data_IF_363195003868
#
_entry.id   IF_363195003868
#
_cell.length_a   1.000
_cell.length_b   1.000
_cell.length_c   1.000
_cell.angle_alpha   90.00
_cell.angle_beta   90.00
_cell.angle_gamma   90.00
#
_symmetry.space_group_name_H-M   'P 1'
#
loop_
_entity.id
_entity.type
_entity.pdbx_description
1 polymer ?
#
# COMPACT_ATOMS: atom_id res chain seq x y z
N UNK A 1 -1.54 0.34 13.47
CA UNK A 1 -2.20 0.50 12.70
C UNK A 1 -3.32 -0.64 12.36
N UNK A 2 -2.85 -1.92 12.15
CA UNK A 2 -3.89 -3.33 11.42
C UNK A 2 -5.12 -3.42 12.27
N UNK A 3 -4.96 -3.34 13.46
CA UNK A 3 -6.43 -3.94 14.53
C UNK A 3 -7.17 -2.19 14.50
N UNK A 4 -6.45 -1.33 14.24
CA UNK A 4 -7.37 -0.03 14.26
C UNK A 4 -8.33 -0.19 12.85
N UNK A 5 -7.71 -0.60 11.70
CA UNK A 5 -8.43 -0.61 10.54
C UNK A 5 -9.66 -1.69 10.88
N UNK A 6 -9.10 -2.69 11.26
CA UNK A 6 -10.24 -4.42 11.86
C UNK A 6 -11.46 -3.96 12.63
N UNK A 7 -11.11 -2.68 13.41
CA UNK A 7 -12.47 -2.22 14.27
C UNK A 7 -13.16 -1.19 13.11
N UNK A 8 -12.41 -0.47 12.58
CA UNK A 8 -13.21 0.95 12.06
C UNK A 8 -13.75 0.61 10.58
N UNK A 9 -13.46 -0.47 9.86
CA UNK A 9 -13.27 -0.47 8.61
C UNK A 9 -13.50 -1.68 8.17
N UNK A 10 -14.81 -2.04 6.94
CA UNK A 10 -14.61 -3.69 6.72
C UNK A 10 -14.09 -4.40 5.76
N UNK A 11 -13.59 -5.31 6.40
CA UNK A 11 -12.01 -6.22 5.61
C UNK A 11 -13.15 -7.12 4.53
N UNK A 12 -12.83 -7.08 2.89
CA UNK A 12 -13.09 -7.10 1.87
C UNK A 12 -12.60 -8.35 1.16
N UNK A 13 -11.19 -8.49 1.55
CA UNK A 13 -10.04 -9.76 1.96
C UNK A 13 -8.85 -9.61 1.11
N UNK A 14 -8.15 -10.91 0.80
CA UNK A 14 -7.04 -10.54 0.40
C UNK A 14 -6.87 -9.90 -0.98
N UNK A 15 -6.42 -9.10 -1.61
CA UNK A 15 -5.81 -8.53 -2.67
C UNK A 15 -4.33 -8.44 -3.33
N UNK A 16 -4.28 -7.91 -4.77
CA UNK A 16 -2.97 -7.20 -5.53
C UNK A 16 -3.08 -6.73 -6.28
N UNK A 17 -2.05 -5.86 -6.05
CA UNK A 17 -1.84 -4.63 -6.76
C UNK A 17 -0.17 -4.60 -7.80
N UNK A 18 -0.36 -4.10 -8.77
CA UNK A 18 1.13 -3.81 -9.17
C UNK A 18 2.16 -3.26 -8.88
N UNK A 19 3.19 -2.95 -8.96
CA UNK A 19 4.15 -2.52 -8.56
C UNK A 19 5.35 -3.57 -7.83
N UNK A 20 6.26 -3.08 -7.21
CA UNK A 20 7.26 -3.44 -6.34
C UNK A 20 7.36 -2.88 -5.33
N UNK A 21 7.88 -4.29 -4.39
CA UNK A 21 7.94 -4.40 -2.78
C UNK A 21 9.38 -4.35 -2.33
N UNK A 22 9.81 -3.16 -1.69
CA UNK A 22 11.05 -3.22 -0.81
C UNK A 22 10.87 -3.22 0.32
N UNK A 23 12.14 -4.02 1.19
CA UNK A 23 12.28 -4.21 2.53
C UNK A 23 12.97 -2.96 2.99
N UNK A 24 12.63 -2.02 3.34
CA UNK A 24 13.05 -0.81 3.63
C UNK A 24 13.17 -0.77 5.75
N UNK A 25 13.43 -2.07 6.51
CA UNK A 25 13.64 -2.53 7.51
C UNK A 25 12.14 -2.37 8.72
N UNK A 26 11.89 -1.67 8.69
CA UNK A 26 10.57 -1.36 9.53
C UNK A 26 9.37 -1.77 8.84
N UNK A 27 9.00 -1.30 8.20
CA UNK A 27 8.50 -1.31 7.20
C UNK A 27 8.30 -1.86 5.68
N UNK A 28 7.26 -2.02 4.97
CA UNK A 28 7.76 -2.39 3.28
C UNK A 28 7.52 -0.89 2.55
N UNK A 29 8.39 -0.39 1.19
CA UNK A 29 8.08 0.32 0.56
C UNK A 29 8.09 0.10 -1.27
N UNK A 30 6.35 0.39 -1.21
CA UNK A 30 5.67 0.32 -2.67
C UNK A 30 6.19 1.00 -3.72
N UNK A 31 6.64 0.90 -4.34
CA UNK A 31 6.84 1.68 -5.63
C UNK A 31 6.20 1.28 -6.88
N UNK A 32 5.49 1.94 -8.03
CA UNK A 32 4.55 1.96 -9.14
C UNK A 32 5.61 1.29 -9.95
N UNK A 33 5.69 0.03 -10.54
CA UNK A 33 5.96 -0.45 -11.59
C UNK A 33 5.60 0.30 -13.13
N UNK A 34 6.41 0.51 -13.82
CA UNK A 34 5.88 0.79 -15.33
C UNK A 34 4.90 0.14 -15.79
N UNK A 35 3.94 0.18 -16.62
CA UNK A 35 2.83 -0.92 -17.16
C UNK A 35 3.48 -1.60 -18.79
N UNK A 36 5.04 -0.91 -19.09
CA UNK A 36 5.94 -1.76 -19.87
C UNK A 36 6.40 -3.32 -19.25
N UNK A 37 6.51 -3.08 -18.22
CA UNK A 37 7.38 -4.42 -17.61
C UNK A 37 6.03 -5.76 -17.77
N UNK A 38 6.22 -6.11 -19.05
CA UNK A 38 5.45 -7.31 -18.76
C UNK A 38 5.31 -8.56 -17.57
N UNK A 39 6.68 -8.17 -16.75
CA UNK A 39 6.67 -9.26 -15.50
C UNK A 39 6.26 -8.41 -14.40
N UNK A 40 5.20 -7.41 -14.46
CA UNK A 40 5.10 -6.42 -13.32
C UNK A 40 4.82 -7.32 -12.06
N UNK A 41 5.45 -7.38 -11.10
CA UNK A 41 5.38 -7.90 -9.81
C UNK A 41 3.90 -7.43 -9.06
N UNK A 42 3.70 -8.45 -8.52
CA UNK A 42 2.39 -8.45 -8.10
C UNK A 42 3.09 -7.88 -6.32
N UNK A 43 2.26 -6.86 -5.34
CA UNK A 43 2.43 -6.84 -4.45
C UNK A 43 0.89 -7.11 -3.36
N UNK A 44 1.32 -8.11 -2.64
CA UNK A 44 0.48 -8.93 -1.96
C UNK A 44 -0.39 -8.00 -0.74
N UNK A 45 -2.02 -8.04 -0.30
CA UNK A 45 -2.17 -7.72 1.06
C UNK A 45 -3.74 -7.56 0.98
N UNK A 46 -4.25 -6.74 1.59
CA UNK A 46 -5.54 -6.87 1.96
C UNK A 46 -6.31 -5.31 1.67
N UNK A 47 -7.72 -5.46 1.35
CA UNK A 47 -8.23 -4.48 1.17
C UNK A 47 -9.59 -4.31 2.11
N UNK A 48 -9.75 -2.89 2.40
CA UNK A 48 -10.81 -2.60 3.78
C UNK A 48 -11.22 -1.65 2.79
N UNK A 49 -12.96 -1.91 2.82
CA UNK A 49 -14.07 -0.69 2.54
C UNK A 49 -13.86 -0.08 3.94
N UNK A 50 -13.45 1.38 3.95
CA UNK A 50 -13.99 2.63 4.51
C UNK A 50 -15.31 2.84 4.77
N UNK A 51 -16.05 2.87 5.76
CA UNK A 51 -17.37 3.25 5.83
C UNK A 51 -17.61 4.85 5.97
N UNK A 52 -16.55 5.40 5.70
CA UNK A 52 -16.66 6.95 6.65
C UNK A 52 -14.97 7.50 6.31
N UNK A 53 -14.99 7.22 4.85
CA UNK A 53 -13.06 7.80 4.16
C UNK A 53 -13.00 8.81 4.96
N UNK A 54 -14.12 10.09 4.93
CA UNK A 54 -13.95 11.50 5.10
C UNK A 54 -12.88 11.63 6.97
N UNK A 55 -13.63 10.73 8.00
CA UNK A 55 -13.06 10.72 8.45
C UNK A 55 -11.70 9.55 9.31
N UNK A 56 -11.40 8.57 8.12
CA UNK A 56 -10.92 7.65 8.68
C UNK A 56 -9.22 7.85 7.70
N UNK A 57 -9.42 8.55 6.76
CA UNK A 57 -8.24 8.31 5.68
C UNK A 57 -7.18 9.80 6.49
N UNK A 58 -7.81 10.66 7.14
CA UNK A 58 -6.81 11.24 7.68
C UNK A 58 -6.07 10.95 8.46
N UNK A 59 -6.67 9.84 9.33
CA UNK A 59 -6.10 9.25 10.49
C UNK A 59 -5.08 8.51 9.82
N UNK A 60 -5.40 7.59 8.71
CA UNK A 60 -3.81 6.43 8.18
C UNK A 60 -3.08 8.22 7.76
N UNK A 61 -3.32 8.50 6.86
CA UNK A 61 -2.61 10.01 6.02
C UNK A 61 -1.11 10.47 7.25
N UNK A 62 -2.10 11.02 8.79
CA UNK A 62 -0.86 11.16 9.44
C UNK A 62 -0.69 9.68 10.67
N UNK A 63 -0.57 8.46 10.28
CA UNK A 63 0.01 7.11 10.68
C UNK A 63 1.48 6.80 9.78
N UNK A 64 0.94 7.21 7.95
CA UNK A 64 1.59 7.12 7.24
C UNK A 64 2.70 8.05 6.61
N UNK A 65 2.92 9.38 7.88
CA UNK A 65 4.06 10.47 7.61
C UNK A 65 3.38 11.29 6.16
N UNK A 66 2.28 11.52 5.98
CA UNK A 66 1.71 12.22 4.90
C UNK A 66 0.19 12.90 4.89
N UNK A 67 0.11 13.41 6.41
CA UNK A 67 -0.85 14.28 7.08
C UNK A 67 -0.69 15.74 6.76
N UNK A 68 -1.97 16.01 7.62
CA UNK A 68 -2.17 17.86 7.27
C UNK A 68 -0.39 18.56 8.22
N UNK A 69 -0.08 17.33 9.53
CA UNK A 69 0.94 18.21 10.14
C UNK A 69 2.51 18.13 9.23
N UNK A 70 2.21 16.84 8.35
CA UNK A 70 3.78 16.28 7.96
C UNK A 70 4.09 17.46 7.02
N UNK A 71 5.91 17.19 6.65
CA UNK A 71 6.36 18.37 5.90
C UNK A 71 6.71 17.68 4.34
N UNK A 72 6.68 18.52 3.41
CA UNK A 72 6.58 17.92 2.22
C UNK A 72 8.49 17.56 2.39
N UNK A 73 9.03 16.86 1.30
CA UNK A 73 8.70 15.73 0.87
C UNK A 73 8.06 14.77 1.58
N UNK A 74 6.57 14.26 1.31
CA UNK A 74 5.88 13.18 2.39
C UNK A 74 6.90 11.64 2.20
N UNK A 75 7.08 10.72 3.00
CA UNK A 75 7.72 9.78 3.69
C UNK A 75 6.97 8.74 2.28
N UNK A 76 5.57 8.76 2.19
CA UNK A 76 4.40 8.03 2.00
C UNK A 76 3.48 9.20 1.14
N UNK A 77 2.86 8.71 -0.16
CA UNK A 77 1.75 9.36 -1.05
C UNK A 77 0.75 8.44 -0.84
N UNK A 78 -0.84 9.04 -0.62
CA UNK A 78 -1.86 8.28 -0.83
C UNK A 78 -2.24 8.17 -2.32
N UNK A 79 -2.18 7.22 -3.10
CA UNK A 79 -2.41 7.29 -4.32
C UNK A 79 -3.78 5.99 -4.83
N UNK A 80 -4.73 6.61 -5.53
CA UNK A 80 -5.42 5.76 -5.82
C UNK A 80 -4.99 4.64 -7.11
N UNK A 81 -5.14 3.47 -6.84
CA UNK A 81 -4.78 2.36 -7.62
C UNK A 81 -5.62 1.16 -8.03
N UNK A 82 -5.43 0.48 -9.02
CA UNK A 82 -6.49 -0.88 -9.44
C UNK A 82 -5.56 -1.74 -8.37
N UNK A 83 -6.66 -2.41 -7.73
CA UNK A 83 -6.25 -3.81 -6.93
C UNK A 83 -7.28 -4.76 -7.66
N UNK A 84 -6.49 -6.03 -7.51
CA UNK A 84 -7.32 -7.27 -7.82
C UNK A 84 -7.74 -7.99 -6.26
N UNK A 85 -8.53 -8.37 -6.21
CA UNK A 85 -9.13 -8.83 -5.15
C UNK A 85 -9.25 -10.59 -5.76
N UNK A 86 -9.37 -11.34 -3.96
CA UNK A 86 -9.06 -12.66 -4.34
C UNK A 86 -10.02 -13.74 -5.21
N UNK A 87 -11.47 -13.20 -5.41
CA UNK A 87 -11.80 -12.93 -6.67
C UNK A 87 -12.01 -12.78 -7.84
N UNK A 88 -11.39 -11.98 -8.29
CA UNK A 88 -10.89 -11.43 -9.51
C UNK A 88 -11.32 -10.40 -10.01
N UNK A 89 -12.36 -9.87 -8.87
CA UNK A 89 -13.10 -8.67 -8.84
C UNK A 89 -11.85 -7.57 -9.29
N UNK A 90 -11.89 -6.35 -10.22
CA UNK A 90 -11.47 -5.41 -9.74
C UNK A 90 -12.26 -3.91 -9.31
N UNK A 91 -11.23 -3.76 -8.48
CA UNK A 91 -11.88 -2.29 -7.95
C UNK A 91 -10.60 -1.62 -7.97
N UNK A 92 -10.55 0.23 -7.58
CA UNK A 92 -9.79 1.20 -6.88
C UNK A 92 -9.73 1.31 -5.79
N UNK A 93 -8.54 1.06 -5.16
CA UNK A 93 -8.24 1.55 -3.54
C UNK A 93 -7.13 2.40 -3.28
N UNK A 94 -7.76 3.21 -2.22
CA UNK A 94 -6.29 3.75 -1.65
C UNK A 94 -5.00 3.28 -1.17
N UNK A 95 -3.67 3.50 -1.59
CA UNK A 95 -2.87 2.80 -1.46
C UNK A 95 -1.71 3.66 -1.40
N UNK A 96 -0.79 3.70 -0.34
CA UNK A 96 0.01 4.45 0.56
C UNK A 96 1.57 3.91 -0.45
N UNK A 97 2.30 4.95 -1.63
CA UNK A 97 2.91 4.65 -2.17
C UNK A 97 4.31 5.40 -1.62
N UNK A 98 5.52 4.65 -1.38
CA UNK A 98 6.97 5.21 -0.55
C UNK A 98 7.21 6.13 -2.04
N UNK A 99 7.79 7.32 -1.41
CA UNK A 99 8.25 8.53 -2.21
C UNK A 99 9.45 8.94 -1.80
N UNK A 100 10.02 7.82 -1.59
CA UNK A 100 11.94 8.25 -1.34
C UNK A 100 12.33 7.66 -2.07
N UNK A 101 14.03 7.26 -2.36
CA UNK A 101 14.76 6.37 -2.75
C UNK A 101 15.07 5.20 -1.98
N UNK A 102 14.76 4.42 -3.17
CA UNK A 102 14.80 2.37 -2.63
C UNK A 102 16.49 2.13 -2.70
N UNK A 103 17.61 3.20 -3.29
CA UNK A 103 18.73 2.68 -3.31
C UNK A 103 19.49 2.23 -1.99
N UNK A 104 19.41 0.56 -2.26
CA UNK A 104 20.16 -0.30 -1.69
C UNK A 104 19.25 -0.95 -0.75
N UNK A 105 18.00 -0.72 -0.92
CA UNK A 105 16.91 -1.41 -0.33
C UNK A 105 16.20 -3.09 -0.81
N UNK A 106 16.48 -4.17 -0.04
CA UNK A 106 16.06 -5.10 -1.19
C UNK A 106 14.67 -5.55 -1.40
N UNK A 107 14.79 -6.04 -2.79
CA UNK A 107 13.58 -6.00 -2.86
C UNK A 107 12.75 -7.18 -2.29
N UNK A 108 11.80 -7.60 -2.36
CA UNK A 108 11.09 -8.67 -2.04
C UNK A 108 10.30 -9.04 -3.34
N UNK A 109 10.91 -10.12 -3.78
CA UNK A 109 10.73 -10.83 -5.09
C UNK A 109 8.61 -11.29 -5.12
N UNK A 110 8.60 -11.73 -3.53
CA UNK A 110 6.85 -12.30 -3.65
C UNK A 110 6.35 -11.38 -3.61
N UNK A 111 6.56 -10.10 -3.24
CA UNK A 111 5.74 -9.18 -3.50
C UNK A 111 4.85 -8.88 -1.68
N UNK A 112 5.10 -9.83 -0.81
CA UNK A 112 4.16 -9.95 0.16
C UNK A 112 5.18 -10.04 1.55
N UNK A 113 4.95 -8.93 2.08
CA UNK A 113 5.93 -8.53 3.29
C UNK A 113 5.89 -9.57 4.79
N UNK A 114 4.91 -10.72 4.98
CA UNK A 114 4.69 -11.43 5.24
C UNK A 114 5.64 -12.59 4.74
N UNK A 115 6.32 -12.63 3.56
CA UNK A 115 7.34 -13.73 3.31
C UNK A 115 8.36 -12.71 2.50
N UNK A 116 9.16 -12.07 3.44
CA UNK A 116 10.17 -11.54 2.94
C UNK A 116 11.27 -11.90 3.25
N UNK A 117 11.74 -13.03 3.68
CA UNK A 117 12.98 -13.81 3.69
C UNK A 117 13.18 -14.04 2.66
#
# INVERSE_FOLDING_TARGET
MGRWLHTHARLLGPARTRGRLYDLGAYPGLIPAPDADREAAWVHGEVFRLPDPERLLPRLDAYEGCGPQDHPPYLFERHPQPVVLADGARVTAWVYRYNRPVAGAPLIPSGDWLDRR
#
